data_IF_524522265255
#
_entry.id   IF_524522265255
#
_cell.length_a   1.000
_cell.length_b   1.000
_cell.length_c   1.000
_cell.angle_alpha   90.00
_cell.angle_beta   90.00
_cell.angle_gamma   90.00
#
_symmetry.space_group_name_H-M   'P 1'
#
loop_
_entity.id
_entity.type
_entity.pdbx_description
1 polymer ?
#
# COMPACT_ATOMS: atom_id res chain seq x y z
N UNK A 1 -0.73 -17.02 -4.27
CA UNK A 1 -1.16 -15.33 -4.18
C UNK A 1 -0.27 -14.98 -5.64
N UNK A 2 -0.57 -14.05 -6.01
CA UNK A 2 0.01 -14.05 -7.41
C UNK A 2 1.25 -13.78 -6.99
N UNK A 3 2.36 -13.72 -7.74
CA UNK A 3 3.85 -13.35 -7.23
C UNK A 3 3.89 -11.68 -7.76
N UNK A 4 3.11 -10.98 -8.38
CA UNK A 4 3.48 -9.91 -8.14
C UNK A 4 2.88 -9.10 -7.01
N UNK A 5 2.18 -9.78 -6.29
CA UNK A 5 1.18 -9.28 -5.38
C UNK A 5 2.05 -9.31 -3.62
N UNK A 6 2.90 -10.64 -4.07
CA UNK A 6 3.72 -10.82 -3.17
C UNK A 6 4.62 -9.80 -2.81
N UNK A 7 5.67 -9.99 -4.36
CA UNK A 7 6.35 -8.59 -4.10
C UNK A 7 6.12 -7.28 -4.10
N UNK A 8 5.35 -6.93 -4.36
CA UNK A 8 4.25 -5.69 -4.35
C UNK A 8 4.49 -5.37 -2.38
N UNK A 9 3.83 -6.15 -1.93
CA UNK A 9 3.78 -6.44 0.18
C UNK A 9 5.03 -6.57 0.31
N UNK A 10 6.04 -7.41 -0.34
CA UNK A 10 7.45 -7.44 0.57
C UNK A 10 8.53 -6.41 0.44
N UNK A 11 8.19 -5.66 -0.74
CA UNK A 11 8.63 -4.57 -1.09
C UNK A 11 8.09 -3.15 0.08
N UNK A 12 6.70 -3.19 0.61
CA UNK A 12 6.37 -2.16 1.14
C UNK A 12 6.89 -2.51 2.93
N UNK A 13 7.08 -3.85 2.81
CA UNK A 13 7.05 -3.92 4.63
C UNK A 13 9.07 -3.71 4.81
N UNK A 14 9.31 -3.93 3.55
CA UNK A 14 10.98 -3.34 3.88
C UNK A 14 10.90 -1.86 3.98
N UNK A 15 10.22 -1.01 2.97
CA UNK A 15 10.06 0.25 2.82
C UNK A 15 9.25 0.92 4.75
N UNK A 16 8.40 -0.18 5.17
CA UNK A 16 7.72 0.47 6.64
C UNK A 16 8.96 -0.47 7.69
N UNK A 17 9.76 -1.08 7.71
CA UNK A 17 10.85 -1.41 8.78
C UNK A 17 12.01 -0.35 7.99
N UNK A 18 11.99 0.44 7.35
CA UNK A 18 12.88 1.95 7.61
C UNK A 18 12.24 2.95 7.35
N UNK A 19 11.13 2.71 8.35
CA UNK A 19 10.30 4.12 9.05
C UNK A 19 9.42 4.89 7.76
N UNK A 20 9.50 4.28 6.49
CA UNK A 20 8.58 5.00 5.79
C UNK A 20 6.83 4.60 6.11
N UNK A 21 5.89 5.20 6.11
CA UNK A 21 4.43 5.08 6.03
C UNK A 21 4.02 5.06 5.56
N UNK A 22 3.22 4.28 5.26
CA UNK A 22 2.31 3.01 4.08
C UNK A 22 2.08 3.98 2.87
N UNK A 23 1.51 5.13 3.33
CA UNK A 23 1.19 5.73 2.34
C UNK A 23 2.05 6.39 1.30
N UNK A 24 3.38 6.89 1.86
CA UNK A 24 5.01 7.19 0.69
C UNK A 24 5.28 5.86 0.45
N UNK A 25 5.10 4.71 1.26
CA UNK A 25 5.88 3.91 0.61
C UNK A 25 4.79 3.41 -0.75
N UNK A 26 3.82 3.23 -0.82
CA UNK A 26 2.50 3.35 -1.60
C UNK A 26 3.20 4.08 -2.91
N UNK A 27 3.45 4.94 -2.34
CA UNK A 27 3.64 6.60 -3.76
C UNK A 27 4.86 5.59 -4.37
N UNK A 28 5.91 5.58 -3.64
CA UNK A 28 7.42 4.99 -4.20
C UNK A 28 7.24 3.82 -4.78
N UNK A 29 6.31 2.57 -4.43
CA UNK A 29 5.74 1.52 -5.16
C UNK A 29 5.47 1.31 -6.59
N UNK A 30 4.02 2.77 -6.60
CA UNK A 30 3.33 3.14 -7.87
C UNK A 30 4.40 3.73 -8.68
N UNK A 31 5.47 4.67 -8.48
CA UNK A 31 6.35 5.74 -9.51
C UNK A 31 7.07 4.62 -9.59
N UNK A 32 7.37 3.07 -9.17
CA UNK A 32 8.61 2.31 -9.65
C UNK A 32 8.00 1.56 -10.38
N UNK A 33 6.81 1.23 -10.47
CA UNK A 33 5.59 -0.01 -11.50
C UNK A 33 6.04 0.13 -12.91
N UNK A 34 6.57 -1.12 -13.21
CA UNK A 34 6.83 -1.57 -14.18
C UNK A 34 5.95 -2.20 -15.28
N UNK A 35 5.03 -2.14 -14.79
CA UNK A 35 3.50 -3.03 -15.53
C UNK A 35 2.30 -2.29 -15.24
N UNK A 36 0.70 -2.38 -16.06
CA UNK A 36 0.02 -1.43 -15.11
C UNK A 36 -0.35 -2.14 -14.46
N UNK A 37 -0.18 -3.39 -14.56
CA UNK A 37 -1.24 -4.27 -13.24
C UNK A 37 -0.78 -4.29 -12.17
N UNK A 38 0.72 -3.93 -11.94
CA UNK A 38 1.11 -3.68 -10.46
C UNK A 38 0.61 -2.22 -10.27
N UNK A 39 0.33 -0.86 -10.93
CA UNK A 39 -0.01 0.49 -10.75
C UNK A 39 -1.59 0.07 -10.37
N UNK A 40 -2.62 -0.78 -10.76
CA UNK A 40 -3.68 -1.46 -10.36
C UNK A 40 -3.57 -1.72 -9.05
N UNK A 41 -2.76 -2.70 -8.92
CA UNK A 41 -2.30 -3.74 -7.21
C UNK A 41 -2.22 -2.57 -6.81
N UNK A 42 -1.50 -1.23 -6.55
CA UNK A 42 -1.53 -0.73 -5.79
C UNK A 42 -2.13 0.31 -5.51
N UNK A 43 -3.05 0.78 -6.44
CA UNK A 43 -3.92 1.40 -6.23
C UNK A 43 -5.09 0.73 -5.39
N UNK A 44 -5.22 -0.54 -5.54
CA UNK A 44 -6.76 -0.84 -4.86
C UNK A 44 -5.61 -1.62 -3.66
N UNK A 45 -4.40 -1.80 -3.34
CA UNK A 45 -4.02 -1.46 -1.93
C UNK A 45 -3.62 -0.47 -1.24
N UNK A 46 -4.30 0.96 -2.29
CA UNK A 46 -4.35 1.98 -1.61
C UNK A 46 -5.69 2.75 -0.91
N UNK A 47 -6.82 1.83 -1.78
CA UNK A 47 -8.06 2.07 -1.21
C UNK A 47 -8.63 1.44 -0.10
N UNK A 48 -8.01 0.14 0.05
CA UNK A 48 -8.34 -0.33 0.95
C UNK A 48 -7.59 0.15 2.17
N UNK A 49 -6.66 0.09 2.03
CA UNK A 49 -5.75 1.23 3.38
C UNK A 49 -6.67 2.54 3.48
N UNK A 50 -7.05 3.38 3.03
CA UNK A 50 -7.52 4.41 3.03
C UNK A 50 -9.08 4.28 3.55
N UNK A 51 -10.15 3.27 3.22
CA UNK A 51 -11.06 2.90 3.90
C UNK A 51 -10.89 2.23 5.78
N UNK A 52 -9.42 1.55 5.60
CA UNK A 52 -9.31 0.70 7.34
C UNK A 52 -9.07 2.83 7.96
N UNK A 53 -8.41 3.36 7.37
CA UNK A 53 -7.84 4.74 7.96
C UNK A 53 -9.58 5.33 8.19
N UNK A 54 -10.08 5.03 7.53
CA UNK A 54 -11.24 6.03 7.56
C UNK A 54 -12.03 5.23 8.37
N UNK A 55 -12.75 4.27 8.76
CA UNK A 55 -12.45 3.30 9.58
C UNK A 55 -12.54 3.44 11.05
N UNK A 56 -11.02 3.51 11.71
CA UNK A 56 -10.38 3.75 12.79
C UNK A 56 -10.65 4.63 12.98
N UNK A 57 -10.53 5.73 12.39
CA UNK A 57 -10.72 7.26 13.12
C UNK A 57 -12.23 7.74 13.44
N UNK A 58 -13.19 6.91 12.45
CA UNK A 58 -14.54 6.67 13.06
C UNK A 58 -14.83 6.26 14.66
N UNK A 59 -14.02 5.14 14.54
CA UNK A 59 -14.56 4.05 15.83
C UNK A 59 -13.29 4.99 17.24
N UNK A 60 -12.52 5.85 16.99
CA UNK A 60 -11.99 6.64 17.39
C UNK A 60 -12.71 8.46 18.16
N UNK A 61 -13.84 8.48 17.60
CA UNK A 61 -14.35 9.56 17.47
C UNK A 61 -15.55 9.33 18.87
N UNK A 62 -15.33 7.98 19.43
CA UNK A 62 -16.62 8.05 20.54
C UNK A 62 -16.05 8.02 21.85
#
# INVERSE_FOLDING_TARGET
>A
MNSSLKHIVLQLEDLTQQDISIGLGLDLLEASAKTRKDVIMINVMRDSFTEMLVEERQCQSF
#
